data_IF_856959614473
#
_entry.id   IF_856959614473
#
_cell.length_a   1.000
_cell.length_b   1.000
_cell.length_c   1.000
_cell.angle_alpha   90.00
_cell.angle_beta   90.00
_cell.angle_gamma   90.00
#
_symmetry.space_group_name_H-M   'P 1'
#
loop_
_entity.id
_entity.type
_entity.pdbx_description
1 polymer ?
#
# COMPACT_ATOMS: atom_id res chain seq x y z
N UNK A 1 14.02 -4.68 -1.54
CA UNK A 1 13.56 -5.82 -1.98
C UNK A 1 13.33 -7.17 -1.05
N UNK A 2 14.43 -7.32 -0.75
CA UNK A 2 14.56 -8.33 0.82
C UNK A 2 13.96 -8.44 1.74
N UNK A 3 13.38 -7.26 2.18
CA UNK A 3 12.69 -6.96 3.60
C UNK A 3 11.21 -7.31 2.81
N UNK A 4 10.77 -7.18 1.81
CA UNK A 4 9.23 -7.38 1.29
C UNK A 4 8.87 -8.47 1.14
N UNK A 5 10.25 -9.12 0.44
CA UNK A 5 10.21 -11.04 0.38
C UNK A 5 10.36 -11.92 1.45
N UNK A 6 11.15 -11.68 2.52
CA UNK A 6 11.08 -12.21 3.67
C UNK A 6 9.60 -11.99 4.33
N UNK A 7 9.27 -11.14 4.75
CA UNK A 7 7.82 -10.16 5.06
C UNK A 7 6.94 -10.98 4.61
N UNK A 8 6.28 -11.26 2.88
CA UNK A 8 5.36 -11.66 2.49
C UNK A 8 5.31 -13.30 2.87
N UNK A 9 6.59 -13.68 2.69
CA UNK A 9 7.10 -15.56 3.00
C UNK A 9 6.48 -15.76 4.53
N UNK A 10 6.90 -14.68 4.96
CA UNK A 10 6.67 -14.96 6.70
C UNK A 10 5.10 -14.57 7.11
N UNK A 11 4.37 -13.77 6.19
CA UNK A 11 3.27 -13.42 6.21
C UNK A 11 2.21 -14.98 5.91
N UNK A 12 3.09 -15.54 4.48
CA UNK A 12 2.29 -16.88 4.02
C UNK A 12 2.27 -18.09 5.37
N UNK A 13 3.31 -18.05 6.55
CA UNK A 13 3.88 -19.01 6.60
C UNK A 13 2.70 -18.74 7.90
N UNK A 14 2.31 -17.43 8.41
CA UNK A 14 1.44 -17.75 9.76
C UNK A 14 -0.08 -17.63 9.25
N UNK A 15 -0.33 -17.28 8.01
CA UNK A 15 -1.69 -17.84 7.30
C UNK A 15 -1.84 -18.95 7.27
N UNK A 16 -0.74 -20.09 6.57
CA UNK A 16 -0.61 -21.41 7.01
C UNK A 16 -1.31 -22.01 8.41
N UNK A 17 -0.52 -21.46 9.53
CA UNK A 17 -0.92 -21.54 10.61
C UNK A 17 -1.88 -21.09 11.48
N UNK A 18 -3.13 -20.40 10.77
CA UNK A 18 -4.39 -20.00 11.07
C UNK A 18 -4.24 -18.46 11.96
N UNK A 19 -2.82 -18.11 11.97
CA UNK A 19 -3.13 -16.72 12.47
C UNK A 19 -3.46 -15.63 11.58
N UNK A 20 -3.79 -15.88 11.01
CA UNK A 20 -4.52 -14.16 10.18
C UNK A 20 -5.78 -14.95 9.05
N UNK A 21 -6.36 -13.90 8.74
CA UNK A 21 -7.68 -14.67 8.20
C UNK A 21 -7.35 -14.50 6.40
N UNK A 22 -6.53 -13.77 5.75
CA UNK A 22 -6.35 -13.60 4.18
C UNK A 22 -4.62 -13.14 4.12
N UNK A 23 -4.15 -13.68 3.16
CA UNK A 23 -3.17 -12.72 2.41
C UNK A 23 -2.77 -12.19 1.13
N UNK A 24 -2.29 -11.10 0.92
CA UNK A 24 -2.23 -10.61 -0.57
C UNK A 24 -0.93 -10.75 -1.12
N UNK A 25 -0.06 -11.65 -1.50
CA UNK A 25 1.34 -11.28 -1.20
C UNK A 25 1.76 -10.46 -2.75
N UNK A 26 3.14 -9.85 -2.12
CA UNK A 26 3.75 -8.91 -3.39
C UNK A 26 5.10 -9.62 -3.99
N UNK A 27 4.73 -10.80 -3.66
CA UNK A 27 6.20 -11.30 -4.25
C UNK A 27 6.41 -11.71 -5.74
N UNK A 28 7.25 -11.11 -6.51
CA UNK A 28 7.45 -11.08 -7.78
C UNK A 28 6.97 -9.33 -8.24
N UNK A 29 6.58 -8.74 -7.20
CA UNK A 29 6.42 -7.39 -7.84
C UNK A 29 7.57 -5.94 -7.22
N UNK A 30 8.25 -6.62 -6.75
CA UNK A 30 8.99 -5.67 -5.75
C UNK A 30 9.79 -4.83 -6.14
N UNK A 31 10.66 -5.10 -7.32
CA UNK A 31 11.20 -4.25 -8.57
C UNK A 31 10.62 -2.90 -9.09
N UNK A 32 9.53 -3.58 -9.24
CA UNK A 32 8.43 -2.43 -9.86
C UNK A 32 8.30 -1.31 -9.21
N UNK A 33 7.72 -2.12 -7.90
CA UNK A 33 7.03 -1.43 -7.06
C UNK A 33 8.55 -0.22 -6.35
N UNK A 34 9.46 -0.83 -5.94
CA UNK A 34 10.48 -0.04 -5.32
C UNK A 34 11.32 1.31 -6.49
N UNK A 35 11.45 0.68 -8.05
CA UNK A 35 11.57 1.61 -8.99
C UNK A 35 10.21 2.51 -8.65
N UNK A 36 9.05 2.31 -8.50
CA UNK A 36 8.09 3.67 -8.17
C UNK A 36 8.33 4.47 -6.75
N UNK A 37 8.80 3.44 -5.97
CA UNK A 37 8.40 4.16 -4.67
C UNK A 37 10.20 4.98 -4.15
N UNK A 38 11.71 5.01 -5.18
CA UNK A 38 12.21 5.46 -5.19
C UNK A 38 12.01 6.68 -5.69
N UNK A 39 10.89 6.77 -7.01
CA UNK A 39 10.60 7.53 -8.13
C UNK A 39 9.75 9.09 -7.29
N UNK A 40 9.31 8.58 -6.04
CA UNK A 40 8.09 9.72 -5.09
C UNK A 40 8.87 10.25 -4.43
N UNK A 41 8.43 11.71 -3.99
CA UNK A 41 8.39 12.05 -2.39
C UNK A 41 7.82 11.97 -1.49
N UNK A 42 8.34 11.09 -0.42
CA UNK A 42 7.90 9.97 0.50
C UNK A 42 7.04 11.71 1.43
N UNK A 43 5.55 11.51 1.85
CA UNK A 43 4.81 12.58 2.65
C UNK A 43 4.63 13.75 2.23
N UNK A 44 5.18 13.92 0.88
CA UNK A 44 4.91 14.98 -0.13
C UNK A 44 4.06 14.47 -1.54
N UNK A 45 4.30 13.42 -1.76
CA UNK A 45 3.15 13.30 -2.80
C UNK A 45 2.50 11.58 -3.05
N UNK A 46 1.17 12.07 -3.19
CA UNK A 46 -0.03 11.16 -2.69
C UNK A 46 0.27 9.86 -3.21
N UNK A 47 -0.28 8.61 -2.85
CA UNK A 47 -0.75 7.67 -3.41
C UNK A 47 -1.57 7.06 -2.98
N UNK A 48 -2.02 5.93 -4.14
CA UNK A 48 -3.17 5.01 -4.49
C UNK A 48 -2.61 3.79 -4.43
N UNK A 49 -2.42 2.94 -3.46
CA UNK A 49 -1.25 2.02 -3.92
C UNK A 49 -2.44 0.68 -4.08
N UNK A 50 -1.78 -0.51 -4.72
CA UNK A 50 -3.02 -1.47 -5.08
C UNK A 50 -2.16 -2.60 -4.21
N UNK A 51 -3.40 -3.63 -3.96
CA UNK A 51 -3.13 -4.39 -2.51
C UNK A 51 -1.79 -5.14 -2.79
N UNK A 52 -1.41 -5.31 -3.60
CA UNK A 52 -0.28 -5.98 -3.96
C UNK A 52 1.13 -5.17 -3.88
N UNK A 53 1.16 -4.35 -3.31
CA UNK A 53 2.04 -2.98 -3.32
C UNK A 53 2.61 -3.05 -1.50
N UNK A 54 2.86 -3.92 -1.13
CA UNK A 54 4.09 -4.35 -0.06
C UNK A 54 4.88 -3.59 -0.22
N UNK A 55 5.63 -4.08 -1.26
CA UNK A 55 7.46 -3.19 -1.65
C UNK A 55 7.17 -1.97 -1.68
N UNK A 56 6.14 -1.47 -2.46
CA UNK A 56 6.05 -0.09 -2.86
C UNK A 56 5.87 0.73 -1.08
N UNK A 57 4.88 0.23 -0.77
CA UNK A 57 4.84 1.10 0.86
C UNK A 57 5.96 1.14 1.70
N UNK A 58 6.62 -0.07 1.71
CA UNK A 58 8.00 -0.52 2.29
C UNK A 58 8.58 0.92 1.94
N UNK A 59 9.39 0.55 0.60
CA UNK A 59 9.54 1.52 -0.10
C UNK A 59 9.86 2.80 0.39
N UNK A 60 8.53 3.62 1.02
CA UNK A 60 8.01 4.84 0.56
C UNK A 60 8.15 5.24 2.20
N UNK A 61 8.45 4.45 3.02
CA UNK A 61 8.31 4.28 4.57
C UNK A 61 7.90 3.64 5.21
N UNK A 62 6.60 3.20 5.02
CA UNK A 62 5.92 1.71 6.16
C UNK A 62 6.48 0.81 6.70
N UNK A 63 6.62 1.09 8.33
CA UNK A 63 7.59 -0.13 8.41
C UNK A 63 7.18 -2.00 7.98
N UNK A 64 7.59 -2.87 8.30
CA UNK A 64 7.33 -3.98 8.48
C UNK A 64 6.53 -4.19 9.33
N UNK A 65 6.88 -3.71 10.50
CA UNK A 65 5.94 -3.84 11.62
C UNK A 65 4.41 -3.03 11.73
N UNK A 66 3.70 -2.05 10.81
CA UNK A 66 3.05 -1.41 10.29
C UNK A 66 1.90 -2.39 9.47
N UNK A 67 2.84 -3.00 8.71
CA UNK A 67 2.03 -4.19 7.51
C UNK A 67 1.81 -5.45 8.49
N UNK A 68 2.56 -6.00 9.44
CA UNK A 68 2.34 -6.85 10.26
C UNK A 68 1.17 -7.04 10.80
N UNK A 69 1.32 -5.18 11.78
CA UNK A 69 -0.14 -5.21 12.84
C UNK A 69 -1.42 -5.14 11.83
N UNK A 70 -1.29 -4.68 10.65
CA UNK A 70 -2.55 -4.75 9.69
C UNK A 70 -3.27 -6.24 9.44
N UNK A 71 -1.88 -6.51 8.64
CA UNK A 71 -2.04 -8.40 8.35
C UNK A 71 -2.46 -9.03 9.72
N UNK A 72 -2.24 -9.07 11.08
CA UNK A 72 -2.42 -9.61 12.29
C UNK A 72 -4.06 -8.67 12.51
N UNK A 73 -4.78 -8.43 11.79
CA UNK A 73 -5.75 -6.84 12.73
C UNK A 73 -5.37 -6.57 14.07
N UNK A 74 -4.22 -5.87 14.11
CA UNK A 74 -4.04 -5.59 15.89
C UNK A 74 -4.65 -4.37 16.10
N UNK A 75 -5.26 -3.77 17.07
CA UNK A 75 -5.57 -2.71 17.67
C UNK A 75 -4.38 -1.54 17.23
N UNK A 76 -3.19 -1.85 17.54
CA UNK A 76 -1.99 -0.84 17.23
C UNK A 76 -1.74 -0.96 15.20
N UNK A 77 -2.30 -1.65 14.52
CA UNK A 77 -2.65 -1.13 12.98
C UNK A 77 -2.60 0.21 12.61
N UNK A 78 -1.52 0.92 12.26
CA UNK A 78 -1.68 2.07 12.01
C UNK A 78 -2.25 2.41 10.64
N UNK A 79 -2.86 1.23 9.95
CA UNK A 79 -3.32 1.57 8.68
C UNK A 79 -5.17 1.53 8.99
N UNK A 80 -5.93 1.25 9.80
CA UNK A 80 -7.20 1.04 9.96
C UNK A 80 -7.84 0.89 11.48
N UNK A 81 -6.53 0.63 12.42
CA UNK A 81 -6.74 -0.39 13.68
C UNK A 81 -7.45 -1.76 13.41
N UNK A 82 -7.25 -2.09 13.04
CA UNK A 82 -7.37 -3.88 12.19
C UNK A 82 -8.84 -3.55 12.01
N UNK A 83 -9.17 -2.47 10.96
CA UNK A 83 -11.31 -2.90 10.49
C UNK A 83 -10.87 -2.88 9.36
N UNK A 84 -9.91 -3.08 8.47
CA UNK A 84 -9.71 -3.23 7.23
C UNK A 84 -8.98 -4.62 6.59
N UNK A 85 -9.04 -5.42 5.40
CA UNK A 85 -8.42 -6.57 5.54
C UNK A 85 -7.13 -6.33 5.46
N UNK A 86 -6.36 -7.54 5.66
CA UNK A 86 -4.91 -7.43 5.54
C UNK A 86 -4.10 -7.19 4.03
N UNK A 87 -3.55 -6.22 3.91
CA UNK A 87 -2.85 -5.36 2.78
C UNK A 87 -3.75 -4.41 2.23
N UNK A 88 -4.46 -4.05 2.98
CA UNK A 88 -5.16 -2.57 2.20
C UNK A 88 -4.29 -1.60 3.53
N UNK A 89 -3.51 -1.10 2.67
CA UNK A 89 -2.18 -0.02 3.16
C UNK A 89 -3.25 1.48 3.24
N UNK A 90 -2.64 2.20 3.82
CA UNK A 90 -3.13 3.73 4.81
C UNK A 90 -1.99 3.94 5.90
N UNK A 91 -1.43 5.34 5.10
CA UNK A 91 -0.66 5.68 6.28
C UNK A 91 -0.93 7.52 5.77
N UNK A 92 -1.24 8.41 6.75
CA UNK A 92 -1.79 9.88 6.78
C UNK A 92 -0.34 10.41 6.69
N UNK A 93 0.69 10.07 7.45
CA UNK A 93 2.01 10.63 7.39
C UNK A 93 2.87 10.89 6.08
N UNK A 94 2.91 9.50 5.81
CA UNK A 94 2.84 9.32 3.98
C UNK A 94 2.70 9.54 3.19
N UNK A 95 0.91 10.20 3.20
CA UNK A 95 0.44 10.57 2.62
C UNK A 95 -0.60 9.14 1.34
N UNK A 96 -0.36 7.92 2.27
CA UNK A 96 -1.03 6.63 1.07
C UNK A 96 -2.44 7.03 2.06
N UNK A 97 -3.50 6.82 0.95
CA UNK A 97 -5.26 6.91 0.59
C UNK A 97 -5.29 5.67 1.50
N UNK A 98 -6.41 5.63 1.91
CA UNK A 98 -6.79 4.25 2.60
C UNK A 98 -7.23 3.49 1.40
N UNK A 99 -7.52 2.62 1.20
CA UNK A 99 -7.68 1.43 0.11
C UNK A 99 -8.74 0.64 0.49
N UNK A 100 -9.46 0.64 -0.63
CA UNK A 100 -10.46 -0.39 -0.38
C UNK A 100 -10.70 -1.64 -1.64
N UNK A 101 -11.54 -2.80 -1.20
CA UNK A 101 -11.54 -3.98 -2.21
C UNK A 101 -12.06 -4.34 -3.60
N UNK A 102 -13.03 -3.40 -3.86
CA UNK A 102 -13.14 -2.56 -5.05
C UNK A 102 -11.73 -1.94 -6.22
N UNK A 103 -11.70 -3.13 -7.43
CA UNK A 103 -10.22 -3.10 -8.23
C UNK A 103 -10.90 -1.67 -8.92
N UNK A 104 -10.27 -0.45 -9.58
CA UNK A 104 -10.10 0.24 -10.43
C UNK A 104 -10.95 1.79 -9.38
N UNK A 105 -11.83 1.77 -8.58
CA UNK A 105 -12.43 2.78 -7.67
C UNK A 105 -11.24 3.60 -7.46
N UNK A 106 -9.93 3.33 -7.39
CA UNK A 106 -8.94 4.05 -6.75
C UNK A 106 -8.26 5.18 -7.91
N UNK A 107 -8.94 4.65 -9.20
CA UNK A 107 -8.51 5.56 -10.71
C UNK A 107 -8.94 6.83 -10.52
N UNK A 108 -10.10 6.69 -10.48
CA UNK A 108 -11.46 7.93 -10.65
C UNK A 108 -10.71 9.21 -9.22
N UNK A 109 -10.39 8.73 -8.14
CA UNK A 109 -10.16 9.19 -6.95
C UNK A 109 -8.87 9.65 -6.69
N UNK A 110 -7.98 8.80 -7.30
CA UNK A 110 -6.64 9.66 -7.73
C UNK A 110 -6.69 10.54 -8.57
N UNK A 111 -7.12 10.88 -9.65
CA UNK A 111 -7.88 11.87 -10.95
C UNK A 111 -7.92 13.16 -10.17
N UNK A 112 -8.93 13.08 -9.11
CA UNK A 112 -10.26 13.64 -8.58
C UNK A 112 -8.67 14.59 -7.79
N UNK A 113 -7.99 13.84 -6.52
CA UNK A 113 -6.78 14.06 -5.72
C UNK A 113 -5.87 14.95 -6.46
N UNK A 114 -5.31 14.51 -8.12
CA UNK A 114 -4.45 15.03 -8.82
C UNK A 114 -4.98 16.66 -9.25
N UNK A 115 -6.09 16.49 -9.48
CA UNK A 115 -7.09 18.20 -10.36
C UNK A 115 -7.16 18.95 -8.49
N UNK A 116 -7.34 18.49 -7.71
CA UNK A 116 -7.00 19.37 -5.98
C UNK A 116 -6.35 19.42 -6.44
N UNK A 117 -4.49 19.07 -6.53
CA UNK A 117 -3.02 19.47 -6.37
C UNK A 117 -2.74 20.86 -7.37
N UNK A 118 -3.33 20.41 -8.80
CA UNK A 118 -3.46 21.27 -10.29
C UNK A 118 -3.72 22.81 -9.71
N UNK A 119 -5.29 22.38 -8.85
CA UNK A 119 -5.93 23.90 -8.42
C UNK A 119 -5.09 24.38 -7.56
N UNK A 120 -4.70 23.87 -6.63
CA UNK A 120 -3.65 24.52 -5.05
C UNK A 120 -2.51 25.10 -5.98
N UNK A 121 -2.24 24.65 -6.95
CA UNK A 121 -1.09 25.36 -7.84
C UNK A 121 0.25 24.74 -6.88
N UNK A 122 -0.05 23.24 -6.66
CA UNK A 122 0.86 22.43 -5.92
C UNK A 122 2.16 21.86 -6.96
N UNK A 123 3.21 21.37 -6.72
CA UNK A 123 3.75 20.19 -7.24
C UNK A 123 3.96 19.05 -7.01
N UNK A 124 3.23 18.42 -6.34
CA UNK A 124 3.55 17.17 -5.64
C UNK A 124 2.38 16.06 -7.12
N UNK A 125 2.79 15.16 -6.97
CA UNK A 125 2.28 14.02 -7.64
C UNK A 125 1.48 13.29 -6.96
N UNK A 126 0.77 12.68 -7.93
CA UNK A 126 -0.46 11.43 -7.43
C UNK A 126 -0.05 10.09 -8.17
N UNK A 127 0.27 9.29 -7.33
CA UNK A 127 1.00 8.00 -7.83
C UNK A 127 -0.53 7.16 -7.90
N UNK A 128 -0.78 6.26 -8.31
CA UNK A 128 -1.71 5.20 -8.88
C UNK A 128 -1.61 4.06 -9.37
N UNK A 129 -1.79 3.30 -8.53
CA UNK A 129 -1.65 1.51 -9.27
C UNK A 129 -3.21 0.28 -9.26
N UNK A 130 -2.62 -0.06 -10.03
CA UNK A 130 -3.77 -1.92 -10.21
C UNK A 130 -2.91 -3.15 -10.88
N UNK A 131 -3.60 -4.22 -10.66
CA UNK A 131 -3.31 -5.01 -11.56
C UNK A 131 -4.08 -4.66 -13.04
N UNK A 132 -3.62 -5.39 -14.17
CA UNK A 132 -3.82 -5.71 -15.21
C UNK A 132 -5.40 -5.86 -15.89
N UNK A 133 -5.81 -6.85 -15.14
CA UNK A 133 -7.36 -7.17 -15.08
C UNK A 133 -8.20 -6.23 -14.61
N UNK A 134 -7.43 -5.18 -13.95
CA UNK A 134 -8.43 -3.88 -13.37
C UNK A 134 -8.83 -2.54 -14.39
N UNK A 135 -8.09 -3.03 -15.63
CA UNK A 135 -8.15 -2.18 -16.63
C UNK A 135 -8.97 -2.51 -18.00
#
# INVERSE_FOLDING_TARGET
MVLARELDTKMMIMLKQGKAFFHMGCSGHEASQLAAAVAIRRGVDWSYPYYRDGAYCLGIGMTSKAQLLGFLAREADPNSGGRQMPQHYSDRQLRIVSQSSPTGTQYLQAVGCALARRMEKTKDVVYVSSGEGTT
#
